data_IF_247287967247
#
_entry.id   IF_247287967247
#
_cell.length_a   1.000
_cell.length_b   1.000
_cell.length_c   1.000
_cell.angle_alpha   90.00
_cell.angle_beta   90.00
_cell.angle_gamma   90.00
#
_symmetry.space_group_name_H-M   'P 1'
#
loop_
_entity.id
_entity.type
_entity.pdbx_description
1 polymer ?
2 non-polymer ?
3 non-polymer ?
4 non-polymer ?
5 non-polymer ?
6 water ?
#
# COMPACT_ATOMS: atom_id res chain seq x y z
N UNK A 1 9.80 -4.57 28.13
CA UNK A 1 8.51 -4.94 28.74
C UNK A 1 7.61 -5.79 27.85
N UNK A 2 8.09 -6.36 26.73
CA UNK A 2 7.35 -7.41 25.99
C UNK A 2 6.25 -6.89 25.07
N UNK A 3 6.54 -5.87 24.26
CA UNK A 3 5.49 -5.11 23.58
C UNK A 3 5.24 -5.66 22.16
N UNK A 4 3.98 -5.88 21.80
CA UNK A 4 3.56 -6.46 20.51
C UNK A 4 3.23 -5.38 19.47
N UNK A 5 3.98 -5.26 18.38
CA UNK A 5 3.72 -4.25 17.32
C UNK A 5 2.71 -4.73 16.26
N UNK A 6 1.90 -3.81 15.74
CA UNK A 6 1.07 -4.04 14.56
C UNK A 6 1.79 -3.58 13.30
N UNK A 7 1.97 -4.46 12.30
CA UNK A 7 2.64 -4.11 11.05
C UNK A 7 1.71 -4.34 9.86
N UNK A 8 1.45 -3.26 9.13
CA UNK A 8 0.90 -3.30 7.78
C UNK A 8 2.05 -3.50 6.80
N UNK A 9 2.17 -4.70 6.24
CA UNK A 9 3.16 -5.04 5.22
C UNK A 9 2.49 -4.92 3.86
N UNK A 10 2.41 -3.68 3.35
CA UNK A 10 1.67 -3.33 2.15
C UNK A 10 2.45 -3.52 0.86
N UNK A 11 1.74 -3.51 -0.27
CA UNK A 11 2.36 -3.70 -1.59
C UNK A 11 3.34 -2.55 -1.87
N UNK A 12 2.92 -1.31 -1.60
CA UNK A 12 3.61 -0.06 -1.92
C UNK A 12 4.34 0.50 -0.70
N UNK A 13 3.69 0.51 0.45
CA UNK A 13 4.17 1.08 1.70
C UNK A 13 3.99 0.11 2.86
N UNK A 14 4.60 0.44 3.99
CA UNK A 14 4.40 -0.28 5.24
C UNK A 14 4.28 0.71 6.38
N UNK A 15 3.48 0.33 7.35
CA UNK A 15 3.13 1.15 8.48
C UNK A 15 3.23 0.31 9.76
N UNK A 16 3.67 0.91 10.87
CA UNK A 16 3.86 0.24 12.16
C UNK A 16 3.26 1.07 13.27
N UNK A 17 2.46 0.40 14.08
CA UNK A 17 1.60 1.02 15.07
C UNK A 17 1.66 0.22 16.35
N UNK A 18 1.19 0.86 17.41
CA UNK A 18 1.31 0.28 18.72
C UNK A 18 0.21 0.73 19.67
N UNK A 19 -0.11 -0.09 20.67
CA UNK A 19 -0.92 0.31 21.81
C UNK A 19 -0.07 1.11 22.80
N UNK A 20 -0.44 2.37 22.96
CA UNK A 20 0.04 3.32 23.95
C UNK A 20 -1.06 3.47 25.01
N UNK A 21 -1.05 2.54 25.96
CA UNK A 21 -2.16 2.33 26.87
C UNK A 21 -3.41 1.85 26.11
N UNK A 22 -4.51 2.59 26.24
CA UNK A 22 -5.76 2.32 25.51
C UNK A 22 -5.76 2.90 24.09
N UNK A 23 -4.78 3.73 23.73
CA UNK A 23 -4.77 4.48 22.47
C UNK A 23 -3.79 3.87 21.47
N UNK A 24 -4.20 3.58 20.23
CA UNK A 24 -3.25 3.28 19.17
C UNK A 24 -2.40 4.51 18.78
N UNK A 25 -1.09 4.31 18.60
CA UNK A 25 -0.17 5.27 18.02
C UNK A 25 0.63 4.64 16.86
N UNK A 26 0.44 5.17 15.66
CA UNK A 26 1.32 4.97 14.51
C UNK A 26 2.65 5.65 14.78
N UNK A 27 3.76 4.98 14.48
CA UNK A 27 5.09 5.48 14.76
C UNK A 27 5.73 6.12 13.52
N UNK A 28 6.55 7.13 13.76
CA UNK A 28 7.44 7.73 12.76
C UNK A 28 8.74 6.93 12.64
N UNK A 29 9.19 6.70 11.41
CA UNK A 29 10.45 6.03 11.09
C UNK A 29 11.64 6.99 11.28
N UNK A 30 12.86 6.47 11.08
CA UNK A 30 14.10 7.24 11.19
C UNK A 30 14.21 8.43 10.21
N UNK A 31 13.36 8.47 9.18
CA UNK A 31 13.24 9.58 8.22
C UNK A 31 12.11 10.57 8.58
N UNK A 32 11.42 10.40 9.72
CA UNK A 32 10.33 11.27 10.19
C UNK A 32 8.92 10.93 9.67
N UNK A 33 8.79 9.88 8.87
CA UNK A 33 7.56 9.52 8.18
C UNK A 33 6.78 8.38 8.87
N UNK A 34 5.45 8.45 8.86
CA UNK A 34 4.54 7.42 9.42
C UNK A 34 4.27 6.24 8.48
N UNK A 35 4.78 6.36 7.26
CA UNK A 35 4.72 5.36 6.20
C UNK A 35 6.13 5.19 5.63
N UNK A 36 6.52 3.95 5.38
CA UNK A 36 7.83 3.57 4.83
C UNK A 36 7.63 2.87 3.49
N UNK A 37 8.22 3.32 2.37
CA UNK A 37 8.11 2.63 1.09
C UNK A 37 8.58 1.18 1.22
N UNK A 38 7.81 0.23 0.67
CA UNK A 38 8.14 -1.21 0.67
C UNK A 38 9.19 -1.54 -0.39
N UNK A 39 10.36 -0.91 -0.28
CA UNK A 39 11.45 -0.89 -1.27
C UNK A 39 12.76 -1.27 -0.58
N UNK A 40 13.50 -2.21 -1.14
CA UNK A 40 14.71 -2.82 -0.57
C UNK A 40 15.84 -2.76 -1.61
N UNK A 41 16.92 -2.04 -1.33
CA UNK A 41 18.05 -1.90 -2.23
C UNK A 41 19.29 -2.57 -1.68
N UNK A 42 19.95 -3.36 -2.52
CA UNK A 42 21.26 -3.96 -2.25
C UNK A 42 22.31 -3.18 -3.04
N UNK A 43 23.02 -2.30 -2.36
CA UNK A 43 23.90 -1.31 -3.00
C UNK A 43 25.21 -1.94 -3.48
N UNK A 44 25.88 -1.25 -4.40
CA UNK A 44 27.12 -1.73 -4.98
C UNK A 44 28.21 -1.97 -3.89
N UNK A 45 28.35 -1.05 -2.95
CA UNK A 45 29.25 -1.08 -1.78
C UNK A 45 28.77 -1.94 -0.60
N UNK A 46 27.74 -2.77 -0.76
CA UNK A 46 27.38 -3.80 0.22
C UNK A 46 26.32 -3.44 1.25
N UNK A 47 25.77 -2.24 1.23
CA UNK A 47 24.68 -1.85 2.14
C UNK A 47 23.31 -2.43 1.74
N UNK A 48 22.46 -2.68 2.74
CA UNK A 48 21.02 -2.96 2.55
C UNK A 48 20.22 -1.75 2.99
N UNK A 49 19.64 -1.04 2.03
CA UNK A 49 18.80 0.12 2.27
C UNK A 49 17.33 -0.25 2.18
N UNK A 50 16.50 0.33 3.04
CA UNK A 50 15.06 0.09 3.07
C UNK A 50 14.30 1.41 3.18
N UNK A 51 13.22 1.55 2.41
CA UNK A 51 12.35 2.72 2.46
C UNK A 51 12.80 3.84 1.54
N UNK A 52 12.58 5.09 1.97
CA UNK A 52 12.92 6.28 1.20
C UNK A 52 14.40 6.35 0.79
N UNK A 53 15.39 5.94 1.60
CA UNK A 53 16.78 5.83 1.14
C UNK A 53 16.98 4.89 -0.05
N UNK A 54 16.29 3.73 -0.09
CA UNK A 54 16.28 2.85 -1.26
C UNK A 54 15.57 3.51 -2.46
N UNK A 55 14.45 4.22 -2.24
CA UNK A 55 13.70 4.95 -3.31
C UNK A 55 14.56 5.97 -4.05
N UNK A 56 15.39 6.70 -3.31
CA UNK A 56 16.29 7.75 -3.86
C UNK A 56 17.34 7.17 -4.81
N UNK A 57 17.96 6.03 -4.46
CA UNK A 57 19.00 5.43 -5.30
C UNK A 57 18.47 4.50 -6.41
N UNK A 58 17.16 4.27 -6.52
CA UNK A 58 16.60 3.24 -7.41
C UNK A 58 17.07 3.35 -8.86
N UNK A 59 17.01 4.54 -9.47
CA UNK A 59 17.40 4.72 -10.88
C UNK A 59 18.91 4.48 -11.14
N UNK A 60 19.75 4.56 -10.10
CA UNK A 60 21.20 4.27 -10.17
C UNK A 60 21.51 2.76 -10.06
N UNK A 61 20.53 1.97 -9.63
CA UNK A 61 20.70 0.57 -9.23
C UNK A 61 19.44 -0.26 -9.55
N UNK A 62 18.92 -0.21 -10.79
CA UNK A 62 17.64 -0.82 -11.14
C UNK A 62 17.61 -2.34 -10.93
N UNK A 63 18.73 -3.04 -11.15
CA UNK A 63 18.82 -4.50 -10.99
C UNK A 63 18.62 -4.96 -9.55
N UNK A 64 19.10 -4.19 -8.57
CA UNK A 64 19.17 -4.63 -7.17
C UNK A 64 18.32 -3.77 -6.24
N UNK A 65 17.41 -2.97 -6.79
CA UNK A 65 16.37 -2.28 -6.03
C UNK A 65 15.07 -3.03 -6.22
N UNK A 66 14.65 -3.74 -5.18
CA UNK A 66 13.46 -4.57 -5.17
C UNK A 66 12.29 -3.82 -4.56
N UNK A 67 11.10 -4.07 -5.10
CA UNK A 67 9.83 -3.48 -4.70
C UNK A 67 8.72 -4.39 -5.21
N UNK A 68 7.47 -4.18 -4.78
CA UNK A 68 6.32 -5.02 -5.14
C UNK A 68 6.51 -6.51 -4.85
N UNK A 69 7.36 -6.88 -3.88
CA UNK A 69 7.63 -8.27 -3.50
C UNK A 69 6.37 -8.95 -2.94
N UNK A 70 5.41 -8.18 -2.41
CA UNK A 70 4.07 -8.70 -2.06
C UNK A 70 3.36 -9.35 -3.25
N UNK A 71 3.63 -8.96 -4.50
CA UNK A 71 3.11 -9.62 -5.70
C UNK A 71 3.70 -11.02 -5.93
N UNK A 72 4.89 -11.31 -5.41
CA UNK A 72 5.59 -12.61 -5.58
C UNK A 72 5.46 -13.56 -4.37
N UNK A 73 5.26 -13.01 -3.17
CA UNK A 73 5.39 -13.77 -1.93
C UNK A 73 4.33 -14.87 -1.85
N UNK A 74 4.77 -16.10 -1.58
CA UNK A 74 3.96 -17.32 -1.54
C UNK A 74 3.43 -17.81 -2.89
N UNK A 75 3.88 -17.22 -4.01
CA UNK A 75 3.47 -17.61 -5.37
C UNK A 75 4.50 -18.49 -6.05
N UNK A 76 4.01 -19.24 -7.04
CA UNK A 76 4.79 -19.99 -8.01
C UNK A 76 5.25 -19.10 -9.14
N UNK A 77 6.41 -19.40 -9.73
CA UNK A 77 6.93 -18.68 -10.89
C UNK A 77 5.95 -18.65 -12.08
N UNK A 78 5.18 -19.72 -12.30
CA UNK A 78 4.14 -19.79 -13.35
C UNK A 78 2.79 -19.13 -13.00
N UNK A 79 2.59 -18.61 -11.78
CA UNK A 79 1.39 -17.84 -11.46
C UNK A 79 1.24 -16.67 -12.46
N UNK A 80 0.01 -16.40 -12.90
CA UNK A 80 -0.29 -15.34 -13.88
C UNK A 80 0.16 -13.95 -13.40
N UNK A 81 0.06 -13.67 -12.09
CA UNK A 81 0.60 -12.42 -11.53
C UNK A 81 2.11 -12.32 -11.75
N UNK A 82 2.81 -13.42 -11.47
CA UNK A 82 4.26 -13.46 -11.54
C UNK A 82 4.71 -13.34 -12.98
N UNK A 83 4.10 -14.08 -13.92
CA UNK A 83 4.45 -14.01 -15.34
C UNK A 83 4.19 -12.61 -15.91
N UNK A 84 3.06 -11.98 -15.55
CA UNK A 84 2.82 -10.57 -15.88
C UNK A 84 3.98 -9.69 -15.40
N UNK A 85 4.39 -9.83 -14.15
CA UNK A 85 5.43 -8.98 -13.58
C UNK A 85 6.85 -9.24 -14.10
N UNK A 86 7.20 -10.47 -14.54
CA UNK A 86 8.56 -10.79 -15.01
C UNK A 86 9.03 -9.78 -16.06
N UNK A 87 8.19 -9.44 -17.04
CA UNK A 87 8.54 -8.54 -18.14
C UNK A 87 8.43 -7.05 -17.82
N UNK A 88 7.93 -6.66 -16.63
CA UNK A 88 7.82 -5.23 -16.23
C UNK A 88 8.76 -4.86 -15.08
N UNK A 89 9.12 -5.80 -14.21
CA UNK A 89 10.06 -5.55 -13.13
C UNK A 89 11.50 -5.46 -13.67
N UNK A 90 12.31 -4.46 -13.24
CA UNK A 90 13.71 -4.30 -13.69
C UNK A 90 14.70 -5.21 -12.93
N UNK A 91 14.28 -5.80 -11.81
CA UNK A 91 15.03 -6.86 -11.12
C UNK A 91 14.65 -8.22 -11.68
N UNK A 92 15.53 -9.20 -11.52
CA UNK A 92 15.42 -10.52 -12.14
C UNK A 92 14.56 -11.45 -11.30
N UNK A 93 13.41 -11.82 -11.83
CA UNK A 93 12.54 -12.83 -11.23
C UNK A 93 12.89 -14.19 -11.85
N UNK A 94 12.93 -15.25 -11.02
CA UNK A 94 13.38 -16.60 -11.40
C UNK A 94 12.49 -17.69 -10.81
N UNK A 95 12.55 -18.89 -11.39
CA UNK A 95 12.01 -20.07 -10.74
C UNK A 95 13.01 -20.71 -9.76
N UNK A 96 12.57 -20.90 -8.52
CA UNK A 96 13.24 -21.76 -7.56
C UNK A 96 13.25 -23.21 -8.06
N UNK A 97 14.10 -24.07 -7.48
CA UNK A 97 14.11 -25.50 -7.77
C UNK A 97 12.75 -26.16 -7.46
N UNK A 98 11.95 -25.67 -6.52
CA UNK A 98 10.60 -26.19 -6.22
C UNK A 98 9.46 -25.52 -7.02
N UNK A 99 9.83 -24.69 -8.01
CA UNK A 99 8.90 -23.96 -8.87
C UNK A 99 8.41 -22.62 -8.32
N UNK A 100 8.85 -22.20 -7.13
CA UNK A 100 8.43 -20.93 -6.52
C UNK A 100 8.94 -19.72 -7.29
N UNK A 101 8.23 -18.59 -7.17
CA UNK A 101 8.69 -17.32 -7.69
C UNK A 101 9.74 -16.75 -6.74
N UNK A 102 10.99 -16.70 -7.17
CA UNK A 102 12.12 -16.15 -6.42
C UNK A 102 12.72 -14.94 -7.16
N UNK A 103 13.72 -14.32 -6.55
CA UNK A 103 14.50 -13.24 -7.12
C UNK A 103 15.99 -13.62 -7.13
N UNK A 104 16.76 -13.11 -8.10
CA UNK A 104 18.22 -13.17 -8.07
C UNK A 104 18.79 -11.77 -7.78
N UNK A 105 19.57 -11.64 -6.71
CA UNK A 105 20.16 -10.39 -6.23
C UNK A 105 21.66 -10.54 -6.21
N UNK A 106 22.37 -9.78 -7.06
CA UNK A 106 23.83 -9.83 -7.17
C UNK A 106 24.37 -11.28 -7.30
N UNK A 107 23.71 -12.11 -8.11
CA UNK A 107 24.04 -13.52 -8.31
C UNK A 107 23.49 -14.49 -7.26
N UNK A 108 22.92 -14.00 -6.15
CA UNK A 108 22.35 -14.84 -5.10
C UNK A 108 20.86 -15.09 -5.32
N UNK A 109 20.44 -16.36 -5.36
CA UNK A 109 19.02 -16.75 -5.30
C UNK A 109 18.42 -16.41 -3.92
N UNK A 110 17.28 -15.72 -3.89
CA UNK A 110 16.56 -15.34 -2.67
C UNK A 110 15.05 -15.57 -2.86
N UNK A 111 14.41 -16.06 -1.82
CA UNK A 111 12.96 -16.18 -1.73
C UNK A 111 12.32 -14.84 -1.28
N UNK A 112 11.11 -14.51 -1.75
CA UNK A 112 10.43 -13.27 -1.40
C UNK A 112 10.38 -12.96 0.12
N UNK A 113 10.18 -13.94 1.03
CA UNK A 113 10.23 -13.69 2.46
C UNK A 113 11.56 -13.11 2.96
N UNK A 114 12.69 -13.46 2.33
CA UNK A 114 13.99 -12.90 2.70
C UNK A 114 14.08 -11.41 2.35
N UNK A 115 13.36 -10.96 1.32
CA UNK A 115 13.34 -9.55 0.93
C UNK A 115 12.36 -8.76 1.79
N UNK A 116 11.10 -9.22 1.92
CA UNK A 116 10.11 -8.58 2.79
C UNK A 116 10.58 -8.52 4.25
N UNK A 117 11.39 -9.46 4.72
CA UNK A 117 11.98 -9.43 6.06
C UNK A 117 12.81 -8.16 6.31
N UNK A 118 13.46 -7.58 5.29
CA UNK A 118 14.19 -6.32 5.44
C UNK A 118 13.24 -5.14 5.72
N UNK A 119 12.04 -5.13 5.10
CA UNK A 119 10.98 -4.17 5.45
C UNK A 119 10.54 -4.36 6.90
N UNK A 120 10.29 -5.61 7.31
CA UNK A 120 9.87 -5.91 8.67
C UNK A 120 10.92 -5.56 9.73
N UNK A 121 12.22 -5.78 9.45
CA UNK A 121 13.33 -5.36 10.32
C UNK A 121 13.32 -3.85 10.53
N UNK A 122 13.03 -3.05 9.50
CA UNK A 122 12.90 -1.60 9.64
C UNK A 122 11.72 -1.24 10.52
N UNK A 123 10.57 -1.90 10.39
CA UNK A 123 9.40 -1.63 11.25
C UNK A 123 9.70 -1.98 12.72
N UNK A 124 10.43 -3.09 12.93
CA UNK A 124 10.92 -3.53 14.24
C UNK A 124 11.85 -2.49 14.86
N UNK A 125 12.90 -2.07 14.13
CA UNK A 125 13.83 -1.01 14.56
C UNK A 125 13.07 0.30 14.83
N UNK A 126 12.11 0.65 13.98
CA UNK A 126 11.29 1.87 14.14
C UNK A 126 10.52 1.85 15.47
N UNK A 127 9.97 0.70 15.85
CA UNK A 127 9.37 0.54 17.16
C UNK A 127 10.40 0.63 18.29
N UNK A 128 11.53 -0.07 18.19
CA UNK A 128 12.60 -0.06 19.19
C UNK A 128 13.17 1.34 19.44
N UNK A 129 13.34 2.12 18.38
CA UNK A 129 13.78 3.52 18.43
C UNK A 129 12.78 4.42 19.17
N UNK A 130 11.47 4.23 18.97
CA UNK A 130 10.45 4.98 19.71
C UNK A 130 10.33 4.56 21.19
N UNK A 131 10.46 3.27 21.46
CA UNK A 131 10.30 2.72 22.80
C UNK A 131 11.53 2.82 23.69
N UNK A 132 12.73 2.84 23.11
CA UNK A 132 13.99 2.66 23.83
C UNK A 132 14.15 1.24 24.42
N UNK A 133 13.43 0.24 23.91
CA UNK A 133 13.56 -1.16 24.34
C UNK A 133 13.42 -2.12 23.16
N UNK A 134 13.94 -3.37 23.25
CA UNK A 134 13.74 -4.41 22.24
C UNK A 134 12.26 -4.70 21.95
N UNK A 135 11.98 -5.10 20.72
CA UNK A 135 10.65 -5.55 20.28
C UNK A 135 10.79 -6.84 19.49
N UNK A 136 10.13 -7.91 19.90
CA UNK A 136 10.23 -9.20 19.19
C UNK A 136 8.88 -9.84 18.89
N UNK A 137 7.76 -9.20 19.24
CA UNK A 137 6.42 -9.74 19.00
C UNK A 137 5.67 -8.86 18.00
N UNK A 138 4.90 -9.47 17.10
CA UNK A 138 4.11 -8.74 16.14
C UNK A 138 2.82 -9.47 15.75
N UNK A 139 1.83 -8.67 15.35
CA UNK A 139 0.74 -9.06 14.46
C UNK A 139 1.03 -8.46 13.09
N UNK A 140 0.94 -9.28 12.04
CA UNK A 140 1.20 -8.85 10.66
C UNK A 140 -0.06 -9.09 9.81
N UNK A 141 -0.39 -8.14 8.95
CA UNK A 141 -1.59 -8.22 8.11
C UNK A 141 -1.31 -8.69 6.66
N UNK A 142 -2.31 -9.33 6.08
CA UNK A 142 -2.34 -9.80 4.69
C UNK A 142 -3.70 -9.49 4.05
N UNK A 143 -3.79 -9.42 2.71
CA UNK A 143 -5.07 -9.37 2.02
C UNK A 143 -5.96 -10.56 2.39
N UNK A 144 -7.27 -10.36 2.49
CA UNK A 144 -8.22 -11.40 2.86
C UNK A 144 -8.15 -12.59 1.90
N UNK A 145 -7.92 -12.31 0.61
CA UNK A 145 -7.79 -13.35 -0.42
C UNK A 145 -6.48 -14.16 -0.37
N UNK A 146 -5.50 -13.81 0.47
CA UNK A 146 -4.25 -14.58 0.53
C UNK A 146 -4.53 -16.03 0.96
N UNK A 147 -3.95 -16.98 0.23
CA UNK A 147 -4.02 -18.40 0.55
C UNK A 147 -2.99 -18.84 1.62
N UNK A 148 -3.01 -20.12 1.98
CA UNK A 148 -2.08 -20.65 3.00
C UNK A 148 -0.61 -20.42 2.66
N UNK A 149 -0.20 -20.56 1.39
CA UNK A 149 1.19 -20.35 0.99
C UNK A 149 1.63 -18.88 1.16
N UNK A 150 0.79 -17.92 0.76
CA UNK A 150 1.05 -16.50 0.93
C UNK A 150 1.06 -16.07 2.40
N UNK A 151 0.15 -16.63 3.20
CA UNK A 151 0.14 -16.42 4.66
C UNK A 151 1.39 -16.97 5.31
N UNK A 152 1.77 -18.20 4.96
CA UNK A 152 2.90 -18.87 5.56
C UNK A 152 4.22 -18.20 5.15
N UNK A 153 4.36 -17.76 3.90
CA UNK A 153 5.51 -16.99 3.43
C UNK A 153 5.60 -15.62 4.13
N UNK A 154 4.47 -14.98 4.41
CA UNK A 154 4.45 -13.74 5.21
C UNK A 154 4.89 -13.98 6.66
N UNK A 155 4.40 -15.06 7.29
CA UNK A 155 4.94 -15.54 8.58
C UNK A 155 6.46 -15.74 8.52
N UNK A 156 6.93 -16.43 7.48
CA UNK A 156 8.35 -16.68 7.29
C UNK A 156 9.15 -15.37 7.23
N UNK A 157 8.65 -14.33 6.55
CA UNK A 157 9.30 -13.02 6.54
C UNK A 157 9.46 -12.45 7.95
N UNK A 158 8.41 -12.52 8.79
CA UNK A 158 8.46 -12.08 10.18
C UNK A 158 9.50 -12.85 11.01
N UNK A 159 9.53 -14.17 10.87
CA UNK A 159 10.54 -15.02 11.54
C UNK A 159 11.97 -14.63 11.16
N UNK A 160 12.23 -14.42 9.87
CA UNK A 160 13.56 -14.03 9.35
C UNK A 160 13.97 -12.66 9.89
N UNK A 161 13.01 -11.75 10.07
CA UNK A 161 13.20 -10.43 10.69
C UNK A 161 13.36 -10.47 12.23
N UNK A 162 13.30 -11.64 12.85
CA UNK A 162 13.41 -11.79 14.31
C UNK A 162 12.13 -11.47 15.07
N UNK A 163 10.97 -11.56 14.43
CA UNK A 163 9.67 -11.38 15.06
C UNK A 163 8.99 -12.73 15.29
N UNK A 164 8.47 -12.93 16.50
CA UNK A 164 7.45 -13.88 16.86
C UNK A 164 6.11 -13.35 16.33
N UNK A 165 5.64 -13.95 15.24
CA UNK A 165 4.38 -13.58 14.63
C UNK A 165 3.24 -14.22 15.42
N UNK A 166 2.67 -13.47 16.37
CA UNK A 166 1.55 -13.90 17.22
C UNK A 166 0.34 -14.26 16.37
N UNK A 167 0.14 -13.46 15.31
CA UNK A 167 -1.05 -13.70 14.46
C UNK A 167 -1.04 -13.02 13.09
N UNK A 168 -1.29 -13.78 12.02
CA UNK A 168 -1.61 -13.22 10.70
C UNK A 168 -3.11 -12.92 10.65
N UNK A 169 -3.46 -11.66 10.45
CA UNK A 169 -4.85 -11.15 10.38
C UNK A 169 -5.14 -10.58 8.99
N UNK A 170 -6.39 -10.68 8.53
CA UNK A 170 -6.82 -10.03 7.29
C UNK A 170 -6.78 -8.50 7.44
N UNK A 171 -6.27 -7.80 6.43
CA UNK A 171 -6.26 -6.34 6.33
C UNK A 171 -7.63 -5.69 6.58
N UNK A 172 -8.74 -6.12 5.96
CA UNK A 172 -10.04 -5.48 6.18
C UNK A 172 -10.62 -5.79 7.57
N UNK A 173 -10.22 -6.90 8.19
CA UNK A 173 -10.54 -7.20 9.59
C UNK A 173 -9.75 -6.32 10.55
N UNK A 174 -8.44 -6.12 10.29
CA UNK A 174 -7.65 -5.13 11.02
C UNK A 174 -8.25 -3.71 10.87
N UNK A 175 -8.63 -3.31 9.65
CA UNK A 175 -9.29 -2.03 9.42
C UNK A 175 -10.58 -1.89 10.26
N UNK A 176 -11.43 -2.93 10.33
CA UNK A 176 -12.62 -2.92 11.17
C UNK A 176 -12.30 -2.70 12.65
N UNK A 177 -11.24 -3.30 13.18
CA UNK A 177 -10.77 -3.10 14.56
C UNK A 177 -10.26 -1.67 14.81
N UNK A 178 -9.54 -1.08 13.86
CA UNK A 178 -9.07 0.30 13.98
C UNK A 178 -10.21 1.32 14.00
N UNK A 179 -11.22 1.11 13.15
CA UNK A 179 -12.44 1.92 13.13
C UNK A 179 -13.38 1.64 14.32
N UNK A 180 -13.01 0.76 15.27
CA UNK A 180 -13.80 0.45 16.47
C UNK A 180 -15.17 -0.19 16.19
N UNK A 181 -15.29 -0.97 15.10
CA UNK A 181 -16.54 -1.65 14.71
C UNK A 181 -16.79 -2.93 15.51
N UNK A 182 -15.94 -3.22 16.49
CA UNK A 182 -16.13 -4.16 17.60
C UNK A 182 -16.78 -3.56 18.84
N UNK A 183 -16.60 -2.27 19.14
CA UNK A 183 -17.31 -1.58 20.22
C UNK A 183 -18.77 -1.26 19.80
N UNK A 184 -19.54 -2.31 19.45
CA UNK A 184 -20.97 -2.27 19.11
C UNK A 184 -21.80 -3.41 19.71
N UNK A 185 -23.07 -3.52 19.29
CA UNK A 185 -24.00 -4.58 19.75
C UNK A 185 -24.81 -5.16 18.60
N UNK A 186 -25.14 -6.46 18.66
CA UNK A 186 -25.87 -7.17 17.60
C UNK A 186 -25.05 -7.51 16.34
N UNK A 187 -25.75 -7.80 15.25
CA UNK A 187 -25.15 -8.05 13.94
C UNK A 187 -24.79 -6.75 13.23
N UNK A 188 -23.76 -6.79 12.39
CA UNK A 188 -23.23 -5.60 11.71
C UNK A 188 -22.52 -6.00 10.43
N UNK A 189 -23.07 -5.59 9.30
CA UNK A 189 -22.46 -5.84 7.98
C UNK A 189 -21.69 -4.61 7.54
N UNK A 190 -20.42 -4.77 7.16
CA UNK A 190 -19.57 -3.64 6.77
C UNK A 190 -18.99 -3.81 5.37
N UNK A 191 -18.79 -2.69 4.68
CA UNK A 191 -18.03 -2.65 3.43
C UNK A 191 -16.68 -1.98 3.68
N UNK A 192 -15.59 -2.68 3.36
CA UNK A 192 -14.21 -2.15 3.42
C UNK A 192 -13.70 -1.88 2.02
N UNK A 193 -13.64 -0.60 1.63
CA UNK A 193 -13.13 -0.17 0.35
C UNK A 193 -11.67 0.25 0.53
N UNK A 194 -10.75 -0.46 -0.10
CA UNK A 194 -9.31 -0.36 0.15
C UNK A 194 -8.56 -0.05 -1.14
N UNK A 195 -8.05 1.18 -1.26
CA UNK A 195 -7.35 1.63 -2.46
C UNK A 195 -5.97 2.12 -2.05
N UNK A 196 -4.99 1.23 -2.26
CA UNK A 196 -3.61 1.45 -1.89
C UNK A 196 -2.79 1.99 -3.05
N UNK A 197 -1.47 1.86 -2.97
CA UNK A 197 -0.57 2.28 -4.05
C UNK A 197 -0.64 1.40 -5.30
N UNK A 198 -0.92 0.10 -5.20
CA UNK A 198 -0.93 -0.83 -6.33
C UNK A 198 -2.21 -1.63 -6.55
N UNK A 199 -2.99 -1.86 -5.48
CA UNK A 199 -4.15 -2.78 -5.46
C UNK A 199 -5.44 -2.07 -5.01
N UNK A 200 -6.58 -2.63 -5.47
CA UNK A 200 -7.91 -2.25 -5.01
C UNK A 200 -8.60 -3.48 -4.47
N UNK A 201 -8.98 -3.46 -3.19
CA UNK A 201 -9.75 -4.52 -2.55
C UNK A 201 -11.11 -3.99 -2.03
N UNK A 202 -12.18 -4.75 -2.30
CA UNK A 202 -13.47 -4.63 -1.59
C UNK A 202 -13.76 -5.91 -0.80
N UNK A 203 -13.98 -5.76 0.51
CA UNK A 203 -14.36 -6.87 1.38
C UNK A 203 -15.66 -6.55 2.08
N UNK A 204 -16.60 -7.48 2.05
CA UNK A 204 -17.83 -7.41 2.84
C UNK A 204 -17.66 -8.31 4.06
N UNK A 205 -17.76 -7.75 5.25
CA UNK A 205 -17.45 -8.44 6.49
C UNK A 205 -18.66 -8.40 7.41
N UNK A 206 -19.12 -9.59 7.81
CA UNK A 206 -20.15 -9.72 8.85
C UNK A 206 -19.49 -9.80 10.21
N UNK A 207 -20.20 -9.24 11.17
CA UNK A 207 -19.70 -9.01 12.49
C UNK A 207 -20.84 -9.19 13.51
N UNK A 208 -20.95 -10.40 14.05
CA UNK A 208 -22.03 -10.75 14.98
C UNK A 208 -21.53 -10.77 16.43
N UNK A 209 -22.22 -10.04 17.31
CA UNK A 209 -22.25 -10.28 18.76
C UNK A 209 -23.05 -11.57 19.04
N UNK A 210 -22.36 -12.61 19.50
CA UNK A 210 -23.04 -13.90 19.86
C UNK A 210 -22.29 -14.54 21.03
N UNK A 211 -22.99 -14.84 22.12
CA UNK A 211 -22.37 -15.54 23.29
C UNK A 211 -21.32 -14.67 23.96
N UNK A 212 -21.53 -13.34 24.02
CA UNK A 212 -20.60 -12.45 24.74
C UNK A 212 -19.29 -12.19 24.01
N UNK A 213 -19.01 -12.93 22.94
CA UNK A 213 -17.83 -12.77 22.10
C UNK A 213 -18.26 -12.32 20.70
N UNK A 214 -17.37 -11.53 20.09
CA UNK A 214 -17.70 -10.94 18.77
C UNK A 214 -17.06 -11.74 17.63
N UNK A 215 -17.88 -12.37 16.80
CA UNK A 215 -17.44 -13.11 15.60
C UNK A 215 -17.06 -12.15 14.47
N UNK A 216 -16.18 -12.61 13.55
CA UNK A 216 -15.83 -11.88 12.32
C UNK A 216 -15.81 -12.84 11.13
N UNK A 217 -16.55 -12.54 10.07
CA UNK A 217 -16.62 -13.38 8.86
C UNK A 217 -16.44 -12.54 7.59
N UNK A 218 -15.52 -12.92 6.71
CA UNK A 218 -15.44 -12.35 5.36
C UNK A 218 -16.52 -13.01 4.47
N UNK A 219 -17.62 -12.31 4.21
CA UNK A 219 -18.72 -12.78 3.37
C UNK A 219 -18.40 -12.77 1.86
N UNK A 220 -17.65 -11.76 1.41
CA UNK A 220 -17.26 -11.65 0.01
C UNK A 220 -15.98 -10.81 -0.15
N UNK A 221 -15.22 -11.12 -1.20
CA UNK A 221 -13.97 -10.44 -1.53
C UNK A 221 -13.89 -10.22 -3.03
N UNK A 222 -13.49 -9.04 -3.48
CA UNK A 222 -13.30 -8.72 -4.88
C UNK A 222 -12.33 -7.54 -5.01
N UNK A 223 -12.06 -7.13 -6.24
CA UNK A 223 -11.14 -6.03 -6.49
C UNK A 223 -10.43 -6.11 -7.83
N UNK A 224 -9.25 -5.50 -7.85
CA UNK A 224 -8.37 -5.39 -9.00
C UNK A 224 -6.94 -5.16 -8.50
N UNK A 225 -6.10 -6.18 -8.64
CA UNK A 225 -4.70 -6.14 -8.18
C UNK A 225 -3.82 -5.22 -9.03
N UNK A 226 -4.36 -4.61 -10.09
CA UNK A 226 -3.69 -3.66 -10.98
C UNK A 226 -4.50 -2.38 -11.14
N UNK A 227 -5.03 -1.91 -10.01
CA UNK A 227 -5.67 -0.62 -9.85
C UNK A 227 -5.24 -0.03 -8.51
N UNK A 228 -4.39 0.99 -8.55
CA UNK A 228 -3.96 1.67 -7.33
C UNK A 228 -3.50 3.10 -7.60
N UNK A 229 -2.97 3.76 -6.58
CA UNK A 229 -2.54 5.16 -6.71
C UNK A 229 -1.43 5.41 -7.73
N UNK A 230 -0.56 4.43 -7.97
CA UNK A 230 0.51 4.54 -9.01
C UNK A 230 -0.14 4.76 -10.38
N UNK A 231 -1.24 4.08 -10.65
CA UNK A 231 -2.00 4.34 -11.89
C UNK A 231 -2.57 5.76 -11.94
N UNK A 232 -3.01 6.33 -10.80
CA UNK A 232 -3.43 7.73 -10.72
C UNK A 232 -2.26 8.66 -11.02
N UNK A 233 -1.09 8.39 -10.41
CA UNK A 233 0.16 9.09 -10.72
C UNK A 233 0.51 9.01 -12.21
N UNK A 234 0.41 7.82 -12.81
CA UNK A 234 0.71 7.65 -14.23
C UNK A 234 -0.16 8.53 -15.13
N UNK A 235 -1.45 8.71 -14.83
CA UNK A 235 -2.30 9.61 -15.62
C UNK A 235 -1.82 11.06 -15.53
N UNK A 236 -1.46 11.52 -14.33
CA UNK A 236 -0.90 12.86 -14.19
C UNK A 236 0.48 12.99 -14.85
N UNK A 237 1.35 11.97 -14.77
CA UNK A 237 2.66 11.97 -15.42
C UNK A 237 2.51 12.10 -16.93
N UNK A 238 1.65 11.29 -17.54
CA UNK A 238 1.42 11.34 -18.98
C UNK A 238 0.89 12.72 -19.43
N UNK A 239 0.01 13.33 -18.64
CA UNK A 239 -0.42 14.71 -18.85
C UNK A 239 0.76 15.71 -18.80
N UNK A 240 1.64 15.60 -17.81
CA UNK A 240 2.79 16.48 -17.67
C UNK A 240 3.81 16.31 -18.82
N UNK A 241 4.04 15.08 -19.30
CA UNK A 241 4.87 14.80 -20.48
C UNK A 241 4.30 15.48 -21.72
N UNK A 242 2.99 15.31 -21.98
CA UNK A 242 2.37 15.87 -23.20
C UNK A 242 2.32 17.40 -23.15
N UNK A 243 1.98 18.02 -22.02
CA UNK A 243 2.06 19.49 -21.92
C UNK A 243 3.48 20.01 -22.14
N UNK A 244 4.50 19.33 -21.61
CA UNK A 244 5.88 19.74 -21.85
C UNK A 244 6.35 19.50 -23.29
N UNK A 245 5.85 18.45 -23.97
CA UNK A 245 6.01 18.26 -25.42
C UNK A 245 5.40 19.41 -26.22
N UNK A 246 4.16 19.79 -25.93
CA UNK A 246 3.47 20.89 -26.63
C UNK A 246 4.19 22.22 -26.45
N UNK A 247 4.61 22.53 -25.22
CA UNK A 247 5.15 23.85 -24.91
C UNK A 247 6.65 24.01 -25.21
N UNK A 248 7.44 22.92 -25.29
CA UNK A 248 8.91 23.02 -25.44
C UNK A 248 9.54 21.99 -26.42
N UNK A 249 8.76 21.24 -27.20
CA UNK A 249 9.27 20.30 -28.22
C UNK A 249 9.91 19.02 -27.70
N UNK A 250 10.24 18.94 -26.41
CA UNK A 250 10.97 17.80 -25.83
C UNK A 250 10.03 16.69 -25.36
N UNK A 251 10.27 15.45 -25.80
CA UNK A 251 9.73 14.25 -25.14
C UNK A 251 10.63 13.78 -23.98
N UNK A 252 10.20 14.09 -22.74
CA UNK A 252 10.90 13.73 -21.51
C UNK A 252 11.02 12.21 -21.30
N UNK A 253 10.26 11.37 -21.99
CA UNK A 253 10.34 9.90 -21.83
C UNK A 253 11.69 9.32 -22.22
N UNK A 254 12.44 10.02 -23.07
CA UNK A 254 13.81 9.70 -23.43
C UNK A 254 14.80 9.85 -22.24
N UNK A 255 14.57 10.83 -21.36
CA UNK A 255 15.46 11.20 -20.25
C UNK A 255 15.03 10.51 -18.95
N UNK A 256 15.63 9.35 -18.58
CA UNK A 256 15.13 8.54 -17.48
C UNK A 256 15.34 9.20 -16.12
N UNK A 257 16.28 10.14 -16.01
CA UNK A 257 16.48 10.95 -14.80
C UNK A 257 15.39 12.00 -14.65
N UNK A 258 15.06 12.73 -15.73
CA UNK A 258 13.90 13.62 -15.75
C UNK A 258 12.65 12.85 -15.33
N UNK A 259 12.44 11.64 -15.85
CA UNK A 259 11.27 10.82 -15.47
C UNK A 259 11.26 10.43 -13.98
N UNK A 260 12.40 10.17 -13.32
CA UNK A 260 12.39 9.90 -11.87
C UNK A 260 11.89 11.12 -11.08
N UNK A 261 12.33 12.32 -11.46
CA UNK A 261 11.85 13.60 -10.90
C UNK A 261 10.38 13.88 -11.20
N UNK A 262 9.92 13.56 -12.41
CA UNK A 262 8.54 13.83 -12.80
C UNK A 262 7.54 12.94 -12.04
N UNK A 263 7.88 11.66 -11.83
CA UNK A 263 7.06 10.72 -11.04
C UNK A 263 6.87 11.26 -9.63
N UNK A 264 7.98 11.64 -8.99
CA UNK A 264 7.99 12.20 -7.63
C UNK A 264 7.16 13.48 -7.52
N UNK A 265 7.33 14.39 -8.48
CA UNK A 265 6.55 15.62 -8.55
C UNK A 265 5.05 15.36 -8.84
N UNK A 266 4.71 14.37 -9.64
CA UNK A 266 3.32 14.04 -9.94
C UNK A 266 2.60 13.51 -8.70
N UNK A 267 3.25 12.62 -7.94
CA UNK A 267 2.69 12.09 -6.71
C UNK A 267 2.48 13.20 -5.68
N UNK A 268 3.47 14.07 -5.50
CA UNK A 268 3.34 15.22 -4.59
C UNK A 268 2.19 16.15 -4.99
N UNK A 269 2.07 16.48 -6.28
CA UNK A 269 0.98 17.33 -6.75
C UNK A 269 -0.38 16.65 -6.57
N UNK A 270 -0.50 15.35 -6.88
CA UNK A 270 -1.69 14.55 -6.58
C UNK A 270 -2.07 14.64 -5.10
N UNK A 271 -1.11 14.45 -4.19
CA UNK A 271 -1.38 14.47 -2.75
C UNK A 271 -1.78 15.87 -2.27
N UNK A 272 -1.11 16.94 -2.73
CA UNK A 272 -1.51 18.32 -2.44
C UNK A 272 -2.96 18.59 -2.90
N UNK A 273 -3.36 18.09 -4.07
CA UNK A 273 -4.71 18.29 -4.61
C UNK A 273 -5.81 17.58 -3.84
N UNK A 274 -5.48 16.70 -2.88
CA UNK A 274 -6.49 16.20 -1.93
C UNK A 274 -6.90 17.21 -0.87
N UNK A 275 -6.16 18.32 -0.69
CA UNK A 275 -6.49 19.35 0.30
C UNK A 275 -6.47 20.78 -0.24
N UNK A 276 -5.89 21.00 -1.43
CA UNK A 276 -5.93 22.26 -2.18
C UNK A 276 -6.72 22.12 -3.49
N UNK A 277 -7.26 23.22 -4.01
CA UNK A 277 -7.97 23.27 -5.29
C UNK A 277 -7.03 23.34 -6.49
N UNK A 278 -5.82 23.88 -6.34
CA UNK A 278 -4.78 23.81 -7.35
C UNK A 278 -3.39 23.85 -6.71
N UNK A 279 -2.41 23.36 -7.47
CA UNK A 279 -0.99 23.41 -7.15
C UNK A 279 -0.17 23.62 -8.42
N UNK A 280 1.14 23.84 -8.27
CA UNK A 280 2.10 23.95 -9.35
C UNK A 280 3.09 22.78 -9.31
N UNK A 281 3.40 22.24 -10.49
CA UNK A 281 4.54 21.35 -10.73
C UNK A 281 5.68 22.18 -11.29
N UNK A 282 6.63 22.55 -10.43
CA UNK A 282 7.78 23.37 -10.77
C UNK A 282 9.08 22.56 -10.64
N UNK A 283 9.64 22.12 -11.77
CA UNK A 283 10.91 21.38 -11.85
C UNK A 283 11.95 22.19 -12.65
N UNK A 284 12.78 23.00 -11.96
CA UNK A 284 13.90 23.70 -12.59
C UNK A 284 14.94 22.68 -13.07
N UNK A 285 15.62 22.99 -14.18
CA UNK A 285 16.65 22.16 -14.79
C UNK A 285 16.15 20.72 -15.02
N UNK A 286 14.92 20.55 -15.52
CA UNK A 286 14.31 19.20 -15.64
C UNK A 286 15.00 18.36 -16.72
N UNK A 287 15.49 19.01 -17.76
CA UNK A 287 16.28 18.42 -18.83
C UNK A 287 17.09 19.53 -19.52
N UNK A 288 17.91 19.19 -20.50
CA UNK A 288 18.70 20.12 -21.29
C UNK A 288 18.98 19.58 -22.70
N UNK A 289 19.26 20.49 -23.64
CA UNK A 289 19.58 20.19 -25.03
C UNK A 289 20.71 21.13 -25.51
N UNK A 290 20.86 21.30 -26.82
CA UNK A 290 21.84 22.22 -27.42
C UNK A 290 21.70 23.69 -27.01
N UNK A 291 20.48 24.15 -26.71
CA UNK A 291 20.12 25.53 -26.33
C UNK A 291 20.11 25.73 -24.81
N UNK A 292 20.65 24.78 -24.04
CA UNK A 292 20.70 24.84 -22.57
C UNK A 292 19.50 24.27 -21.79
N UNK A 293 19.47 24.49 -20.47
CA UNK A 293 18.52 23.83 -19.58
C UNK A 293 17.07 24.31 -19.75
N UNK A 294 16.13 23.36 -19.68
CA UNK A 294 14.68 23.63 -19.67
C UNK A 294 14.11 23.48 -18.26
N UNK A 295 13.07 24.26 -17.98
CA UNK A 295 12.39 24.29 -16.68
C UNK A 295 10.92 23.98 -16.88
N UNK A 296 10.39 22.96 -16.20
CA UNK A 296 8.95 22.67 -16.20
C UNK A 296 8.26 23.52 -15.14
N UNK A 297 7.22 24.26 -15.52
CA UNK A 297 6.36 24.99 -14.60
C UNK A 297 4.92 24.89 -15.13
N UNK A 298 4.11 24.03 -14.51
CA UNK A 298 2.75 23.71 -14.98
C UNK A 298 1.80 23.77 -13.78
N UNK A 299 0.77 24.62 -13.86
CA UNK A 299 -0.36 24.61 -12.93
C UNK A 299 -1.24 23.38 -13.16
N UNK A 300 -1.62 22.70 -12.09
CA UNK A 300 -2.55 21.56 -12.10
C UNK A 300 -3.69 21.84 -11.12
N UNK A 301 -4.92 21.96 -11.64
CA UNK A 301 -6.12 22.08 -10.82
C UNK A 301 -6.62 20.71 -10.36
N UNK A 302 -7.37 20.67 -9.26
CA UNK A 302 -8.00 19.46 -8.74
C UNK A 302 -8.95 18.91 -9.78
N UNK A 303 -9.75 19.77 -10.42
CA UNK A 303 -10.67 19.39 -11.49
C UNK A 303 -9.94 18.73 -12.68
N UNK A 304 -8.75 19.24 -13.07
CA UNK A 304 -7.92 18.60 -14.09
C UNK A 304 -7.47 17.22 -13.64
N UNK A 305 -6.92 17.07 -12.42
CA UNK A 305 -6.58 15.74 -11.89
C UNK A 305 -7.80 14.79 -11.94
N UNK A 306 -8.94 15.24 -11.44
CA UNK A 306 -10.18 14.45 -11.41
C UNK A 306 -10.56 13.98 -12.81
N UNK A 307 -10.50 14.83 -13.84
CA UNK A 307 -10.75 14.39 -15.22
C UNK A 307 -9.74 13.37 -15.74
N UNK A 308 -8.47 13.44 -15.31
CA UNK A 308 -7.44 12.51 -15.78
C UNK A 308 -7.62 11.09 -15.20
N UNK A 309 -8.27 10.94 -14.04
CA UNK A 309 -8.37 9.68 -13.29
C UNK A 309 -9.81 9.17 -13.10
N UNK A 310 -10.82 9.85 -13.65
CA UNK A 310 -12.22 9.51 -13.43
C UNK A 310 -12.57 8.05 -13.76
N UNK A 311 -12.09 7.54 -14.88
CA UNK A 311 -12.33 6.18 -15.33
C UNK A 311 -11.60 5.16 -14.43
N UNK A 312 -10.46 5.50 -13.83
CA UNK A 312 -9.84 4.70 -12.77
C UNK A 312 -10.72 4.65 -11.52
N UNK A 313 -11.29 5.78 -11.10
CA UNK A 313 -12.23 5.80 -9.97
C UNK A 313 -13.46 4.96 -10.33
N UNK A 314 -14.03 5.11 -11.52
CA UNK A 314 -15.19 4.34 -11.97
C UNK A 314 -14.94 2.82 -12.07
N UNK A 315 -13.74 2.35 -12.45
CA UNK A 315 -13.35 0.92 -12.40
C UNK A 315 -13.53 0.29 -11.02
N UNK A 316 -13.34 1.04 -9.94
CA UNK A 316 -13.53 0.50 -8.59
C UNK A 316 -14.99 0.10 -8.29
N UNK A 317 -15.99 0.51 -9.10
CA UNK A 317 -17.41 0.28 -8.76
C UNK A 317 -17.91 -1.11 -9.14
N UNK A 318 -17.46 -1.67 -10.27
CA UNK A 318 -17.96 -2.99 -10.70
C UNK A 318 -17.62 -4.11 -9.70
N UNK A 319 -16.40 -4.19 -9.12
CA UNK A 319 -16.11 -5.13 -8.05
C UNK A 319 -16.97 -4.95 -6.79
N UNK A 320 -17.48 -3.73 -6.50
CA UNK A 320 -18.42 -3.54 -5.38
C UNK A 320 -19.74 -4.28 -5.64
N UNK A 321 -20.26 -4.19 -6.87
CA UNK A 321 -21.52 -4.83 -7.25
C UNK A 321 -21.37 -6.35 -7.20
N UNK A 322 -20.28 -6.87 -7.76
CA UNK A 322 -20.00 -8.31 -7.71
C UNK A 322 -19.82 -8.79 -6.27
N UNK A 323 -19.06 -8.08 -5.43
CA UNK A 323 -18.91 -8.44 -4.03
C UNK A 323 -20.26 -8.49 -3.28
N UNK A 324 -21.13 -7.49 -3.49
CA UNK A 324 -22.47 -7.51 -2.90
C UNK A 324 -23.30 -8.68 -3.43
N UNK A 325 -23.22 -8.98 -4.73
CA UNK A 325 -23.95 -10.11 -5.32
C UNK A 325 -23.47 -11.46 -4.78
N UNK A 326 -22.16 -11.66 -4.60
CA UNK A 326 -21.57 -12.88 -4.02
C UNK A 326 -21.96 -13.07 -2.54
N UNK A 327 -22.02 -11.98 -1.77
CA UNK A 327 -22.51 -12.00 -0.38
C UNK A 327 -24.04 -12.18 -0.29
N UNK A 328 -24.76 -12.04 -1.41
CA UNK A 328 -26.21 -12.11 -1.46
C UNK A 328 -26.96 -10.85 -1.00
N UNK A 329 -26.29 -9.68 -1.00
CA UNK A 329 -26.74 -8.44 -0.37
C UNK A 329 -26.99 -7.24 -1.30
N UNK A 330 -27.68 -6.25 -0.76
CA UNK A 330 -27.88 -4.91 -1.32
C UNK A 330 -27.14 -3.80 -0.54
N UNK A 331 -26.93 -2.62 -1.14
CA UNK A 331 -26.23 -1.49 -0.48
C UNK A 331 -26.91 -1.14 0.84
N UNK A 332 -28.22 -1.35 0.96
CA UNK A 332 -28.95 -1.02 2.19
C UNK A 332 -28.68 -1.99 3.33
N UNK A 333 -28.18 -3.19 3.04
CA UNK A 333 -27.78 -4.17 4.05
C UNK A 333 -26.44 -3.83 4.71
N UNK A 334 -25.68 -2.86 4.17
CA UNK A 334 -24.41 -2.37 4.72
C UNK A 334 -24.66 -1.31 5.78
N UNK A 335 -24.29 -1.58 7.02
CA UNK A 335 -24.42 -0.67 8.16
C UNK A 335 -23.31 0.39 8.23
N UNK A 336 -22.07 0.02 7.91
CA UNK A 336 -20.92 0.92 7.89
C UNK A 336 -20.08 0.73 6.63
N UNK A 337 -19.55 1.82 6.09
CA UNK A 337 -18.58 1.85 5.02
C UNK A 337 -17.30 2.44 5.59
N UNK A 338 -16.19 1.71 5.47
CA UNK A 338 -14.86 2.19 5.85
C UNK A 338 -13.92 2.22 4.64
N UNK A 339 -13.10 3.26 4.61
CA UNK A 339 -12.09 3.44 3.58
C UNK A 339 -10.74 3.06 4.16
N UNK A 340 -9.92 2.39 3.37
CA UNK A 340 -8.55 2.01 3.71
C UNK A 340 -7.66 2.39 2.52
N UNK A 341 -6.41 2.72 2.81
CA UNK A 341 -5.40 3.02 1.80
C UNK A 341 -5.31 4.51 1.49
N UNK A 342 -4.09 4.97 1.28
CA UNK A 342 -3.75 6.38 1.08
C UNK A 342 -4.49 7.02 -0.10
N UNK A 343 -4.77 6.27 -1.17
CA UNK A 343 -5.45 6.82 -2.34
C UNK A 343 -6.94 7.17 -2.06
N UNK A 344 -7.56 6.58 -1.03
CA UNK A 344 -8.92 6.94 -0.62
C UNK A 344 -9.03 8.31 0.05
N UNK A 345 -7.92 9.00 0.33
CA UNK A 345 -7.90 10.39 0.84
C UNK A 345 -8.39 11.39 -0.21
N UNK A 346 -8.30 11.05 -1.49
CA UNK A 346 -8.84 11.86 -2.57
C UNK A 346 -10.34 12.15 -2.38
N UNK A 347 -10.77 13.42 -2.33
CA UNK A 347 -12.18 13.78 -2.22
C UNK A 347 -13.08 13.08 -3.25
N UNK A 348 -12.66 12.98 -4.51
CA UNK A 348 -13.43 12.29 -5.55
C UNK A 348 -13.72 10.83 -5.22
N UNK A 349 -12.74 10.10 -4.64
CA UNK A 349 -12.92 8.69 -4.26
C UNK A 349 -13.92 8.58 -3.11
N UNK A 350 -13.73 9.39 -2.06
CA UNK A 350 -14.66 9.43 -0.93
C UNK A 350 -16.09 9.70 -1.40
N UNK A 351 -16.26 10.64 -2.33
CA UNK A 351 -17.59 11.03 -2.81
C UNK A 351 -18.23 9.93 -3.67
N UNK A 352 -17.47 9.31 -4.59
CA UNK A 352 -17.93 8.16 -5.37
C UNK A 352 -18.35 6.98 -4.47
N UNK A 353 -17.56 6.66 -3.44
CA UNK A 353 -17.94 5.61 -2.48
C UNK A 353 -19.19 6.00 -1.69
N UNK A 354 -19.25 7.21 -1.13
CA UNK A 354 -20.44 7.69 -0.40
C UNK A 354 -21.71 7.63 -1.27
N UNK A 355 -21.59 8.02 -2.52
CA UNK A 355 -22.66 8.01 -3.53
C UNK A 355 -23.13 6.60 -3.85
N UNK A 356 -22.21 5.65 -4.05
CA UNK A 356 -22.57 4.27 -4.35
C UNK A 356 -23.34 3.62 -3.19
N UNK A 357 -22.82 3.71 -1.97
CA UNK A 357 -23.45 3.09 -0.79
C UNK A 357 -24.61 3.91 -0.21
N UNK A 358 -24.78 5.17 -0.64
CA UNK A 358 -25.80 6.06 -0.07
C UNK A 358 -25.57 6.46 1.39
N UNK A 359 -24.35 6.28 1.91
CA UNK A 359 -23.93 6.72 3.25
C UNK A 359 -22.49 7.18 3.25
N UNK A 360 -22.22 8.25 3.99
CA UNK A 360 -20.88 8.79 4.15
C UNK A 360 -19.96 7.79 4.89
N UNK A 361 -18.77 7.47 4.38
CA UNK A 361 -17.84 6.59 5.08
C UNK A 361 -17.46 7.15 6.45
N UNK A 362 -17.20 6.24 7.40
CA UNK A 362 -16.73 6.61 8.75
C UNK A 362 -15.40 7.37 8.74
N UNK A 363 -15.11 8.07 9.83
CA UNK A 363 -13.94 8.97 9.99
C UNK A 363 -13.07 8.71 11.21
N UNK A 364 -13.22 7.56 11.87
CA UNK A 364 -12.54 7.27 13.15
C UNK A 364 -11.01 7.34 13.07
N UNK A 365 -10.41 6.83 11.98
CA UNK A 365 -8.96 6.75 11.77
C UNK A 365 -8.53 7.18 10.35
N UNK A 366 -7.25 7.50 10.17
CA UNK A 366 -6.67 7.70 8.84
C UNK A 366 -6.77 6.40 8.01
N UNK A 367 -7.21 6.46 6.74
CA UNK A 367 -7.33 5.26 5.89
C UNK A 367 -6.04 4.48 5.63
N UNK A 368 -4.94 5.19 5.49
CA UNK A 368 -3.57 4.72 5.29
C UNK A 368 -2.94 4.13 6.58
N UNK A 369 -3.59 4.33 7.72
CA UNK A 369 -3.08 3.91 9.04
C UNK A 369 -3.91 2.78 9.66
N UNK A 370 -5.11 2.54 9.12
CA UNK A 370 -6.11 1.67 9.73
C UNK A 370 -5.62 0.22 9.88
N UNK A 371 -4.91 -0.31 8.89
CA UNK A 371 -4.45 -1.70 8.90
C UNK A 371 -3.41 -1.90 9.99
N UNK A 372 -2.39 -1.03 10.06
CA UNK A 372 -1.40 -1.08 11.13
C UNK A 372 -2.03 -0.87 12.51
N UNK A 373 -2.93 0.12 12.66
CA UNK A 373 -3.62 0.37 13.93
C UNK A 373 -4.39 -0.88 14.37
N UNK A 374 -5.15 -1.51 13.49
CA UNK A 374 -5.94 -2.69 13.82
C UNK A 374 -5.10 -3.90 14.17
N UNK A 375 -3.95 -4.06 13.52
CA UNK A 375 -2.97 -5.07 13.91
C UNK A 375 -2.49 -4.81 15.34
N UNK A 376 -2.26 -3.55 15.71
CA UNK A 376 -1.85 -3.18 17.06
C UNK A 376 -2.96 -3.41 18.08
N UNK A 377 -4.23 -3.08 17.75
CA UNK A 377 -5.39 -3.39 18.59
C UNK A 377 -5.49 -4.89 18.84
N UNK A 378 -5.40 -5.71 17.78
CA UNK A 378 -5.32 -7.17 17.90
C UNK A 378 -4.14 -7.64 18.75
N UNK A 379 -2.96 -7.03 18.60
CA UNK A 379 -1.80 -7.36 19.44
C UNK A 379 -2.09 -7.08 20.90
N UNK A 380 -2.69 -5.91 21.21
CA UNK A 380 -3.08 -5.53 22.56
C UNK A 380 -4.15 -6.44 23.18
N UNK A 381 -5.03 -7.04 22.37
CA UNK A 381 -5.94 -8.11 22.82
C UNK A 381 -5.19 -9.37 23.28
N UNK A 382 -3.97 -9.57 22.80
CA UNK A 382 -3.19 -10.78 23.15
C UNK A 382 -2.17 -10.42 24.23
N UNK A 383 -2.09 -9.13 24.59
CA UNK A 383 -1.18 -8.72 25.69
C UNK A 383 -1.95 -8.79 27.01
X LIG B 1 -0.40 0.12 0.49
X LIG B 1 -1.08 -0.48 -0.66
X LIG B 1 -1.14 -0.11 1.76
X LIG B 1 1.03 -0.32 0.58
X LIG B 1 -1.06 2.95 0.85
X LIG B 1 -2.30 2.51 1.53
X LIG B 1 -0.04 3.67 1.65
X LIG B 1 -0.37 1.69 0.16
X LIG B 1 -1.45 3.83 -0.42
X LIG B 1 -0.47 4.74 -0.94
X LIG B 1 -1.03 5.42 -2.16
X LIG B 1 -1.92 6.47 -1.74
X LIG B 1 0.01 6.10 -3.07
X LIG B 1 -0.40 6.00 -4.43
X LIG B 1 -0.03 7.54 -2.58
X LIG B 1 0.38 8.49 -3.53
X LIG B 1 -1.52 7.69 -2.30
X LIG B 1 -1.84 8.78 -1.39
X LIG B 1 -1.33 8.97 -0.14
X LIG B 1 -1.80 10.05 0.45
X LIG B 1 -2.67 10.59 -0.49
X LIG B 1 -3.49 11.74 -0.47
X LIG B 1 -3.56 12.58 0.56
X LIG B 1 -4.24 11.98 -1.57
X LIG B 1 -4.16 11.14 -2.60
X LIG B 1 -3.43 10.03 -2.73
X LIG B 1 -2.70 9.81 -1.62
X LIG C 1 16.99 -23.46 -4.88
X LIG C 1 18.07 -23.04 -4.49
X LIG C 1 16.52 -23.08 -5.95
X LIG C 1 16.35 -24.23 -4.18
X LIG D 1 -2.89 -1.44 2.09
X LIG E 1 -2.13 -3.98 -0.09
X LIG E 1 -3.02 -5.17 0.17
X LIG E 1 -1.70 -4.07 -1.54
X LIG E 1 -2.87 -2.68 0.22
X LIG E 1 -0.88 -4.06 0.79
#
# INVERSE_FOLDING_TARGET
SGKIIGIDLGTTNSCVAIMDGTTPRVLENAEGDRTTPSIIAYTQDGETLVGQPAKRQAVTNPQNTLFAIKRLIGRRFQDEEVQRDVSIMPFKIIAADNGDAWVEVKGQKMAPPQISAEVLKKMKKTAEDYLGEPVTEAVITVPAYFNDAQRQATKDAGRIAGLEVKRIINEPTAAALAYGLDKGTGNRTIAVYDLGGGTFDISIIEIDEVDGEKTFEVLATNGDTHLGGEDFDSRLINYLVEEFKKDQGIDLRNDPLAMQRLKEAAEKAKIELSSAQQTDVNLPYITADATGPKHMNIKVTRAKLESLVEDLVNRSIEPLKVALQDAGLSVSDIDDVILVGGQTRMPMVQKKVAEFFGKEPRKDVNPDEAVAIGAAVQGGVLTGDV
ADP PB O1B O2B O3B PA O1A O2A O3A O5' C5' C4' O4' C3' O3' C2' O2' C1' N9 C8 N7 C5 C6 N6 N1 C2 N3 C4
NO3 N O1 O2 O3
MG MG
PO4 P O1 O2 O3 O4
#
